data_IF_658646469406
#
_entry.id   IF_658646469406
#
_cell.length_a   1.000
_cell.length_b   1.000
_cell.length_c   1.000
_cell.angle_alpha   90.00
_cell.angle_beta   90.00
_cell.angle_gamma   90.00
#
_symmetry.space_group_name_H-M   'P 1'
#
loop_
_entity.id
_entity.type
_entity.pdbx_description
1 polymer ?
#
# COMPACT_ATOMS: atom_id res chain seq x y z
N UNK A 1 47.35 -21.37 -25.15
CA UNK A 1 47.03 -20.65 -23.80
C UNK A 1 47.44 -19.42 -23.53
N UNK A 2 47.46 -18.35 -22.88
CA UNK A 2 45.84 -18.30 -22.00
C UNK A 2 44.77 -17.55 -22.27
N UNK A 3 43.77 -17.57 -21.76
CA UNK A 3 42.75 -17.19 -21.03
C UNK A 3 42.15 -15.95 -21.53
N UNK A 4 40.93 -15.63 -20.87
CA UNK A 4 39.86 -15.70 -19.92
C UNK A 4 38.52 -16.00 -20.23
N UNK A 5 37.56 -16.52 -19.91
CA UNK A 5 37.27 -17.33 -18.09
C UNK A 5 37.04 -16.43 -17.43
N UNK A 6 35.61 -16.26 -17.39
CA UNK A 6 34.58 -15.75 -15.70
C UNK A 6 34.74 -14.17 -15.79
N UNK A 7 33.66 -13.83 -16.37
CA UNK A 7 33.24 -12.31 -15.48
C UNK A 7 31.64 -11.97 -15.77
N UNK A 8 30.85 -13.00 -15.90
CA UNK A 8 29.46 -13.12 -15.06
C UNK A 8 28.00 -14.02 -14.86
N UNK A 9 29.31 -14.34 -14.06
CA UNK A 9 28.30 -14.96 -12.74
C UNK A 9 28.11 -14.44 -11.09
N UNK A 10 27.72 -13.41 -11.38
CA UNK A 10 27.60 -12.23 -9.70
C UNK A 10 26.43 -13.23 -9.33
N UNK A 11 26.54 -14.57 -8.37
CA UNK A 11 25.73 -15.02 -8.19
C UNK A 11 25.03 -14.59 -7.03
N UNK A 12 24.08 -14.69 -7.19
CA UNK A 12 22.63 -14.30 -6.30
C UNK A 12 22.71 -15.10 -5.37
N UNK A 13 23.36 -14.75 -4.09
CA UNK A 13 23.46 -16.01 -2.71
C UNK A 13 22.20 -16.95 -2.60
N UNK A 14 22.49 -17.94 -2.41
CA UNK A 14 21.27 -18.96 -1.65
C UNK A 14 20.23 -18.25 -0.88
N UNK A 15 19.04 -18.49 -1.17
CA UNK A 15 18.08 -17.74 -0.10
C UNK A 15 18.07 -19.40 0.77
N UNK A 16 18.06 -18.65 2.35
CA UNK A 16 18.26 -19.54 3.14
C UNK A 16 16.98 -19.85 4.02
N UNK A 17 16.64 -20.70 4.83
CA UNK A 17 15.70 -20.76 5.48
C UNK A 17 15.20 -20.05 6.28
N UNK A 18 16.27 -19.47 6.93
CA UNK A 18 15.95 -18.68 8.20
C UNK A 18 15.29 -17.32 7.28
N UNK A 19 16.71 -17.06 6.60
CA UNK A 19 16.08 -15.22 5.52
C UNK A 19 14.43 -15.58 4.73
N UNK A 20 14.17 -16.58 4.45
CA UNK A 20 13.01 -16.71 3.76
C UNK A 20 11.53 -16.70 4.74
N UNK A 21 11.78 -17.25 6.38
CA UNK A 21 10.66 -17.13 7.50
C UNK A 21 11.46 -15.82 7.44
N UNK A 22 12.32 -14.86 7.86
CA UNK A 22 11.68 -13.67 8.28
C UNK A 22 11.54 -12.40 7.10
N UNK A 23 11.85 -12.58 5.93
CA UNK A 23 10.92 -12.11 4.56
C UNK A 23 9.53 -12.17 4.38
N UNK A 24 8.81 -13.63 5.06
CA UNK A 24 7.21 -13.63 5.18
C UNK A 24 7.23 -13.31 6.12
N UNK A 25 7.58 -13.05 7.65
CA UNK A 25 7.05 -12.16 8.71
C UNK A 25 6.91 -10.79 8.18
N UNK A 26 8.12 -10.44 7.53
CA UNK A 26 8.15 -8.83 7.67
C UNK A 26 7.27 -8.26 6.77
N UNK A 27 7.19 -9.03 5.58
CA UNK A 27 5.60 -9.13 4.40
C UNK A 27 4.19 -9.23 4.91
N UNK A 28 3.97 -9.51 6.06
CA UNK A 28 2.93 -9.70 6.54
C UNK A 28 2.61 -8.65 7.45
N UNK A 29 3.91 -8.15 8.64
CA UNK A 29 3.68 -7.32 9.37
C UNK A 29 3.57 -5.64 8.92
N UNK A 30 4.15 -5.93 7.12
CA UNK A 30 3.82 -4.21 6.64
C UNK A 30 2.81 -4.49 5.96
N UNK A 31 1.98 -5.58 5.54
CA UNK A 31 0.69 -5.03 5.33
C UNK A 31 -0.19 -5.16 6.22
N UNK A 32 0.05 -5.69 7.27
CA UNK A 32 -1.04 -5.25 8.48
C UNK A 32 -1.13 -4.13 8.81
N UNK A 33 0.55 -3.24 9.21
CA UNK A 33 0.63 -2.20 9.46
C UNK A 33 -0.18 -1.11 8.36
N UNK A 34 0.64 -1.38 6.77
CA UNK A 34 -0.12 -1.04 5.63
C UNK A 34 -2.13 -0.55 6.13
N UNK A 35 -2.74 -1.71 6.34
CA UNK A 35 -3.83 -1.82 6.09
C UNK A 35 -4.64 -1.10 7.66
N UNK A 36 -4.19 -0.93 8.64
CA UNK A 36 -4.22 -0.19 10.17
C UNK A 36 -3.92 1.26 9.32
N UNK A 37 -2.86 1.71 8.70
CA UNK A 37 -2.75 3.01 8.53
C UNK A 37 -3.97 3.46 7.72
N UNK A 38 -4.44 2.32 6.55
CA UNK A 38 -5.79 2.75 5.57
C UNK A 38 -6.75 2.88 6.73
N UNK A 39 -7.14 2.26 7.60
CA UNK A 39 -8.50 2.26 8.71
C UNK A 39 -8.17 3.55 9.18
N UNK A 40 -6.76 3.79 9.57
CA UNK A 40 -6.62 4.98 10.78
C UNK A 40 -6.68 6.49 10.07
N UNK A 41 -6.76 6.86 9.00
CA UNK A 41 -6.30 7.34 8.02
C UNK A 41 -8.02 7.83 6.85
N UNK A 42 -9.07 6.72 7.39
CA UNK A 42 -10.66 6.62 7.20
C UNK A 42 -11.38 6.24 8.08
N UNK A 43 -11.67 7.36 8.63
CA UNK A 43 -13.28 6.88 9.52
C UNK A 43 -14.66 6.23 8.40
N UNK A 44 -14.16 7.16 7.22
CA UNK A 44 -15.55 6.65 6.38
C UNK A 44 -15.36 5.13 6.15
N UNK A 45 -14.16 4.49 6.15
CA UNK A 45 -13.92 3.18 5.16
C UNK A 45 -13.55 2.15 7.06
N UNK A 46 -13.37 2.76 7.98
CA UNK A 46 -13.68 2.26 9.63
C UNK A 46 -15.30 1.81 9.41
N UNK A 47 -16.28 2.88 9.14
CA UNK A 47 -17.64 2.51 9.03
C UNK A 47 -18.14 1.75 8.24
N UNK A 48 -18.09 1.73 6.95
CA UNK A 48 -18.31 0.84 5.56
C UNK A 48 -17.63 -0.50 6.71
N UNK A 49 -16.85 -0.94 6.92
CA UNK A 49 -16.38 -2.50 7.72
C UNK A 49 -17.28 -2.65 8.68
N UNK A 50 -17.96 -1.95 9.39
CA UNK A 50 -18.97 -1.66 10.54
C UNK A 50 -17.98 -1.77 12.06
N UNK A 51 -17.02 -1.38 11.64
CA UNK A 51 -15.88 -1.00 13.17
C UNK A 51 -16.91 0.06 14.03
N UNK A 52 -16.72 -0.13 15.16
CA UNK A 52 -17.73 0.86 15.99
C UNK A 52 -16.50 1.95 16.51
N UNK A 53 -17.20 3.43 16.47
CA UNK A 53 -16.08 4.23 16.75
C UNK A 53 -17.17 5.76 16.65
N UNK A 54 -16.56 7.08 16.50
CA UNK A 54 -17.41 8.15 16.77
C UNK A 54 -17.53 8.20 15.29
N UNK A 55 -18.68 8.80 14.82
CA UNK A 55 -18.58 8.75 13.52
C UNK A 55 -17.95 10.02 13.10
N UNK A 56 -16.76 9.74 12.02
CA UNK A 56 -15.94 11.14 11.48
C UNK A 56 -15.64 10.91 10.30
N UNK A 57 -15.16 12.42 9.33
CA UNK A 57 -15.40 11.91 8.18
C UNK A 57 -14.05 11.87 8.00
N UNK A 58 -13.20 11.27 6.72
CA UNK A 58 -11.81 11.50 6.28
C UNK A 58 -11.21 12.61 6.07
N UNK A 59 -10.25 12.89 6.29
CA UNK A 59 -9.60 14.47 6.01
C UNK A 59 -8.73 14.73 4.19
N UNK A 60 -9.69 15.68 3.53
CA UNK A 60 -9.43 15.63 2.58
C UNK A 60 -8.95 17.12 1.89
N UNK A 61 -8.64 17.64 2.74
CA UNK A 61 -7.22 18.48 2.72
C UNK A 61 -5.91 18.18 1.91
N UNK A 62 -5.88 19.19 1.54
CA UNK A 62 -3.94 18.78 0.78
C UNK A 62 -2.93 18.19 1.19
N UNK A 63 -3.15 18.81 2.99
CA UNK A 63 -2.01 18.43 3.91
C UNK A 63 -2.04 16.94 4.13
N UNK A 64 -3.33 16.51 4.20
CA UNK A 64 -3.93 15.03 4.86
C UNK A 64 -3.09 14.21 3.41
N UNK A 65 -3.45 14.53 2.64
CA UNK A 65 -2.61 13.97 0.75
C UNK A 65 -1.38 13.96 1.24
N UNK A 66 -0.71 15.32 1.19
CA UNK A 66 0.81 14.95 1.18
C UNK A 66 1.08 14.21 2.02
N UNK A 67 0.43 13.94 3.23
CA UNK A 67 0.86 13.10 4.43
C UNK A 67 0.99 11.74 3.84
N UNK A 68 -0.34 11.36 3.42
CA UNK A 68 -0.74 10.35 2.47
C UNK A 68 0.39 9.87 1.26
N UNK A 69 1.04 10.63 0.51
CA UNK A 69 1.72 10.19 -0.28
C UNK A 69 3.32 10.03 0.21
N UNK A 70 3.87 11.01 1.36
CA UNK A 70 5.03 10.27 2.57
C UNK A 70 5.08 9.11 2.84
N UNK A 71 4.09 9.09 3.45
CA UNK A 71 3.38 7.54 3.90
C UNK A 71 3.49 6.08 3.22
N UNK A 72 3.27 6.16 1.76
CA UNK A 72 3.13 5.44 0.56
C UNK A 72 4.47 5.49 0.09
N UNK A 73 5.30 6.26 0.20
CA UNK A 73 6.87 6.47 -0.25
C UNK A 73 7.27 5.59 0.97
N UNK A 74 7.62 5.71 2.32
CA UNK A 74 7.87 5.26 3.33
C UNK A 74 7.43 3.63 3.05
N UNK A 75 6.49 3.13 3.01
CA UNK A 75 6.56 1.88 2.77
C UNK A 75 6.53 1.47 1.72
N UNK A 76 6.52 1.44 0.38
CA UNK A 76 7.04 1.50 -0.70
C UNK A 76 9.02 0.83 -0.78
N UNK A 77 9.38 2.23 -0.05
CA UNK A 77 11.02 1.75 0.06
C UNK A 77 11.07 0.70 1.13
N UNK A 78 10.51 0.55 2.35
CA UNK A 78 10.24 -0.56 2.93
C UNK A 78 10.10 -2.31 2.36
N UNK A 79 9.31 -2.16 1.68
CA UNK A 79 8.85 -3.24 0.96
C UNK A 79 9.80 -3.27 -0.11
N UNK A 80 10.21 -2.56 -0.84
CA UNK A 80 11.81 -2.50 -1.97
C UNK A 80 12.71 -3.14 -1.60
N UNK A 81 13.10 -3.26 -0.04
CA UNK A 81 13.89 -4.10 0.92
C UNK A 81 14.07 -5.20 0.96
N UNK A 82 12.77 -5.34 0.60
CA UNK A 82 12.54 -7.00 0.94
C UNK A 82 12.65 -7.98 -0.62
N UNK A 83 13.72 -8.98 -0.26
CA UNK A 83 14.22 -9.84 -1.58
C UNK A 83 12.61 -10.64 -2.05
N UNK A 84 12.37 -10.17 -3.14
CA UNK A 84 10.76 -11.24 -3.48
C UNK A 84 11.14 -12.63 -4.20
N UNK A 85 12.53 -13.10 -3.95
CA UNK A 85 13.16 -14.21 -4.29
C UNK A 85 13.11 -15.25 -2.99
N UNK A 86 12.68 -15.05 -1.95
CA UNK A 86 12.80 -15.08 -0.58
C UNK A 86 11.54 -15.55 -0.12
N UNK A 87 10.37 -15.08 -0.64
CA UNK A 87 8.99 -15.10 -0.55
C UNK A 87 8.69 -16.19 -1.26
N UNK A 88 7.58 -16.72 -0.07
CA UNK A 88 6.83 -18.09 -1.30
C UNK A 88 5.50 -17.68 -1.44
N UNK A 89 4.47 -18.41 -1.81
CA UNK A 89 3.40 -18.38 -1.95
C UNK A 89 2.36 -18.41 -0.25
N UNK A 90 1.49 -17.72 -0.08
CA UNK A 90 1.03 -16.34 -0.41
C UNK A 90 1.45 -15.23 -0.35
N UNK A 91 2.93 -15.12 0.78
CA UNK A 91 3.51 -13.87 0.55
C UNK A 91 3.74 -12.95 -0.55
N UNK A 92 4.38 -13.88 -1.29
CA UNK A 92 4.90 -13.66 -2.71
C UNK A 92 3.50 -12.38 -3.14
N UNK A 93 2.61 -13.46 -3.41
CA UNK A 93 1.49 -12.74 -3.65
C UNK A 93 0.78 -10.89 -2.92
N UNK A 94 0.93 -10.97 -1.86
CA UNK A 94 0.84 -10.21 -0.80
C UNK A 94 1.26 -8.67 -1.07
N UNK A 95 2.88 -9.38 -1.42
CA UNK A 95 4.20 -8.26 -1.83
C UNK A 95 3.82 -7.82 -3.44
N UNK A 96 3.36 -8.37 -4.21
CA UNK A 96 3.18 -7.93 -5.76
C UNK A 96 2.29 -7.22 -5.50
N UNK A 97 0.73 -7.51 -4.77
CA UNK A 97 -0.41 -6.41 -4.84
C UNK A 97 -0.11 -5.24 -4.05
N UNK A 98 0.57 -5.15 -2.84
CA UNK A 98 1.26 -3.91 -2.19
C UNK A 98 1.84 -3.13 -3.27
N UNK A 99 2.88 -3.84 -3.67
CA UNK A 99 4.29 -2.86 -4.45
C UNK A 99 3.45 -2.12 -5.82
N UNK A 100 2.55 -2.97 -6.32
CA UNK A 100 1.67 -2.30 -7.53
C UNK A 100 0.87 -1.32 -7.26
N UNK A 101 -0.04 -1.48 -6.46
CA UNK A 101 -0.92 -0.36 -5.63
C UNK A 101 -0.47 0.70 -5.21
N UNK A 102 0.70 0.73 -4.55
CA UNK A 102 1.63 1.75 -3.73
C UNK A 102 2.22 2.53 -5.25
N UNK A 103 2.75 1.96 -6.03
CA UNK A 103 3.14 2.23 -7.46
C UNK A 103 2.40 3.23 -8.11
N UNK A 104 0.92 2.21 -8.31
CA UNK A 104 0.17 3.32 -8.85
C UNK A 104 -0.36 4.69 -8.30
N UNK A 105 -0.68 4.29 -6.91
CA UNK A 105 -0.79 5.34 -6.13
C UNK A 105 0.33 6.38 -6.14
N UNK A 106 1.33 6.63 -6.14
CA UNK A 106 2.54 7.59 -6.19
C UNK A 106 2.76 7.47 -7.97
N UNK A 107 2.03 6.93 -8.66
CA UNK A 107 2.15 7.96 -10.25
C UNK A 107 1.33 8.57 -10.37
N UNK A 108 0.24 8.83 -9.73
CA UNK A 108 -1.75 9.24 -9.90
C UNK A 108 -1.31 10.65 -9.17
N UNK A 109 -0.47 10.81 -7.80
CA UNK A 109 -0.04 11.41 -6.76
C UNK A 109 0.15 12.83 -7.49
N UNK A 110 0.66 13.41 -8.34
CA UNK A 110 0.87 14.61 -8.96
C UNK A 110 -0.62 15.15 -9.60
N UNK A 111 -1.20 14.52 -10.07
CA UNK A 111 -2.08 14.36 -10.99
C UNK A 111 -3.93 14.51 -10.10
N UNK A 112 -3.81 14.54 -9.11
CA UNK A 112 -5.08 14.38 -8.08
C UNK A 112 -5.73 15.97 -8.13
N UNK A 113 -4.77 17.24 -8.77
CA UNK A 113 -5.83 18.58 -8.28
C UNK A 113 -6.29 18.20 -10.20
N UNK A 114 -5.97 17.37 -10.33
CA UNK A 114 -6.46 17.56 -12.27
C UNK A 114 -8.11 16.86 -12.22
N UNK A 115 -8.09 16.11 -11.30
CA UNK A 115 -9.66 15.18 -11.14
C UNK A 115 -10.65 16.28 -10.64
N UNK A 116 -12.35 15.59 -11.05
CA UNK A 116 -12.97 16.29 -10.69
C UNK A 116 -13.69 16.41 -9.59
N UNK A 117 -13.65 17.59 -8.52
CA UNK A 117 -14.32 17.24 -7.67
C UNK A 117 -15.74 17.19 -7.30
N UNK A 118 -17.30 17.16 -8.74
CA UNK A 118 -17.86 16.88 -8.91
C UNK A 118 -18.05 15.99 -10.23
N UNK A 119 -18.69 15.00 -10.49
CA UNK A 119 -18.97 14.14 -11.34
C UNK A 119 -20.37 13.36 -11.18
N UNK A 120 -20.88 13.28 -12.38
CA UNK A 120 -22.65 12.44 -11.38
C UNK A 120 -21.62 10.76 -11.86
N UNK A 121 -20.46 10.46 -11.75
CA UNK A 121 -20.43 8.87 -11.51
C UNK A 121 -20.33 8.64 -9.91
N UNK A 122 -19.61 9.91 -9.62
CA UNK A 122 -18.93 9.70 -8.42
C UNK A 122 -18.50 11.36 -7.51
N UNK A 123 -18.07 10.86 -6.31
CA UNK A 123 -17.12 12.10 -5.59
C UNK A 123 -17.95 12.37 -4.27
N UNK A 124 -17.14 13.10 -3.57
CA UNK A 124 -17.92 13.54 -1.82
C UNK A 124 -19.19 13.62 -2.04
N UNK A 125 -19.73 14.51 -2.64
CA UNK A 125 -21.32 14.84 -2.59
C UNK A 125 -22.15 13.33 -2.67
N UNK A 126 -21.56 12.11 -3.62
CA UNK A 126 -22.33 11.61 -3.99
C UNK A 126 -22.35 10.38 -2.19
N UNK A 127 -21.02 10.53 -2.41
CA UNK A 127 -20.12 9.45 -0.83
C UNK A 127 -20.60 9.52 0.42
N UNK A 128 -21.14 11.19 0.36
CA UNK A 128 -21.40 11.44 1.84
C UNK A 128 -22.88 10.79 2.13
N UNK A 129 -23.67 11.16 1.20
CA UNK A 129 -25.16 10.87 1.43
C UNK A 129 -24.95 9.19 1.29
N UNK A 130 -24.38 8.62 0.41
CA UNK A 130 -24.51 6.73 0.86
C UNK A 130 -24.09 6.80 1.88
N UNK A 131 -22.98 7.27 2.71
CA UNK A 131 -22.58 7.06 3.68
C UNK A 131 -23.44 7.41 4.70
N UNK A 132 -24.41 8.51 5.01
CA UNK A 132 -25.42 8.32 5.61
C UNK A 132 -26.64 7.90 5.81
N UNK A 133 -27.07 7.31 4.69
CA UNK A 133 -27.87 6.47 4.49
C UNK A 133 -27.31 5.11 4.96
N UNK A 134 -26.53 4.27 4.63
CA UNK A 134 -26.35 2.86 4.95
C UNK A 134 -24.98 2.77 5.35
N UNK A 135 -24.51 3.45 5.89
CA UNK A 135 -23.28 3.59 7.34
C UNK A 135 -23.26 4.49 7.91
N UNK A 136 -23.81 4.65 8.66
CA UNK A 136 -23.78 5.92 9.70
C UNK A 136 -24.07 5.18 10.98
N UNK A 137 -23.85 4.07 11.04
CA UNK A 137 -23.54 3.12 12.63
C UNK A 137 -22.75 3.24 13.36
#
# INVERSE_FOLDING_TARGET
MPASGDADEAATAPVTADEKHTAAETVSALFDEFYQSELDDSPVLRSQLGYSGQFEWDDISAEADEARVRRYQEFLTRLKQIREEALEYPQRWHYRVLLNELEQRLLMAPYRSYDYAYSQLGGWHTEVVDILINHHM
#
